data_IF_501521366481
#
_entry.id   IF_501521366481
#
_cell.length_a   1.000
_cell.length_b   1.000
_cell.length_c   1.000
_cell.angle_alpha   90.00
_cell.angle_beta   90.00
_cell.angle_gamma   90.00
#
_symmetry.space_group_name_H-M   'P 1'
#
loop_
_entity.id
_entity.type
_entity.pdbx_description
1 polymer ?
#
# COMPACT_ATOMS: atom_id res chain seq x y z
N UNK A 1 24.83 -33.50 -22.90
CA UNK A 1 23.93 -33.29 -21.96
C UNK A 1 24.04 -31.79 -22.51
N UNK A 2 22.96 -31.71 -23.04
CA UNK A 2 22.70 -30.12 -23.73
C UNK A 2 21.60 -29.37 -23.05
N UNK A 3 22.79 -28.35 -22.05
CA UNK A 3 22.27 -26.92 -21.47
C UNK A 3 21.34 -26.24 -21.92
N UNK A 4 19.73 -26.89 -22.44
CA UNK A 4 19.03 -25.54 -23.35
C UNK A 4 19.34 -24.11 -23.12
N UNK A 5 19.88 -23.68 -23.73
CA UNK A 5 20.14 -21.72 -23.54
C UNK A 5 18.87 -21.08 -23.44
N UNK A 6 18.30 -21.19 -22.03
CA UNK A 6 16.93 -20.37 -22.00
C UNK A 6 17.17 -18.74 -22.09
N UNK A 7 17.21 -18.49 -23.01
CA UNK A 7 17.34 -16.72 -22.78
C UNK A 7 16.34 -16.29 -22.38
N UNK A 8 16.32 -16.60 -21.27
CA UNK A 8 15.11 -14.91 -20.44
C UNK A 8 15.13 -13.83 -20.71
N UNK A 9 13.54 -14.06 -21.55
CA UNK A 9 12.88 -12.68 -21.91
C UNK A 9 12.66 -11.66 -20.53
N UNK A 10 14.05 -10.69 -20.56
CA UNK A 10 13.93 -9.53 -19.75
C UNK A 10 12.87 -8.85 -19.61
N UNK A 11 12.40 -8.71 -20.76
CA UNK A 11 10.98 -7.69 -20.96
C UNK A 11 9.69 -8.18 -20.56
N UNK A 12 9.59 -9.10 -20.93
CA UNK A 12 8.29 -10.03 -20.86
C UNK A 12 8.44 -10.25 -19.29
N UNK A 13 9.51 -10.53 -18.78
CA UNK A 13 9.76 -10.65 -16.50
C UNK A 13 9.44 -9.13 -16.18
N UNK A 14 9.93 -8.26 -16.77
CA UNK A 14 10.01 -6.97 -15.80
C UNK A 14 8.11 -6.25 -16.12
N UNK A 15 7.41 -7.12 -17.39
CA UNK A 15 5.94 -6.41 -17.63
C UNK A 15 5.29 -7.15 -16.84
N UNK A 16 5.49 -8.52 -16.79
CA UNK A 16 5.06 -9.53 -15.34
C UNK A 16 4.89 -8.96 -13.67
N UNK A 17 6.04 -8.48 -13.44
CA UNK A 17 6.77 -7.63 -12.28
C UNK A 17 5.69 -6.38 -12.19
N UNK A 18 5.71 -5.88 -13.27
CA UNK A 18 5.00 -4.32 -13.04
C UNK A 18 3.48 -4.86 -13.12
N UNK A 19 2.55 -5.88 -14.10
CA UNK A 19 1.69 -6.03 -14.07
C UNK A 19 1.18 -7.30 -12.30
N UNK A 20 2.21 -7.59 -11.67
CA UNK A 20 1.70 -8.24 -10.59
C UNK A 20 1.63 -7.26 -9.39
N UNK A 21 2.57 -6.50 -9.28
CA UNK A 21 2.57 -5.35 -8.68
C UNK A 21 1.45 -4.23 -8.83
N UNK A 22 0.39 -3.74 -9.78
CA UNK A 22 -0.42 -3.34 -10.15
C UNK A 22 -1.79 -3.71 -9.96
N UNK A 23 -1.65 -5.13 -9.63
CA UNK A 23 -2.94 -6.13 -9.16
C UNK A 23 -3.06 -5.93 -7.54
N UNK A 24 -1.36 -6.12 -7.03
CA UNK A 24 -1.41 -5.94 -5.26
C UNK A 24 -2.06 -5.18 -4.82
N UNK A 25 -1.12 -3.96 -5.40
CA UNK A 25 -1.73 -2.89 -4.92
C UNK A 25 -3.04 -2.09 -4.90
N UNK A 26 -3.64 -1.80 -3.98
CA UNK A 26 -5.73 -1.46 -3.92
C UNK A 26 -5.84 -0.28 -4.87
N UNK A 27 -5.36 0.14 -6.00
CA UNK A 27 -5.07 1.19 -6.71
C UNK A 27 -6.62 1.64 -7.04
N UNK A 28 -7.71 0.51 -6.74
CA UNK A 28 -8.96 0.62 -7.15
C UNK A 28 -9.83 1.56 -6.34
N UNK A 29 -9.28 1.72 -4.43
CA UNK A 29 -9.58 3.05 -3.95
C UNK A 29 -9.75 4.14 -4.09
N UNK A 30 -8.52 4.86 -5.54
CA UNK A 30 -8.05 5.83 -5.24
C UNK A 30 -9.38 6.22 -6.84
N UNK A 31 -9.81 5.69 -7.90
CA UNK A 31 -10.36 5.54 -8.69
C UNK A 31 -12.28 5.59 -7.83
N UNK A 32 -12.36 4.68 -7.10
CA UNK A 32 -13.69 5.05 -6.41
C UNK A 32 -13.83 6.03 -4.81
N UNK A 33 -12.67 6.70 -4.65
CA UNK A 33 -12.68 7.47 -3.17
C UNK A 33 -14.31 7.64 -3.13
N UNK A 34 -14.97 8.49 -3.84
CA UNK A 34 -16.04 9.57 -3.23
C UNK A 34 -17.05 8.31 -3.01
N UNK A 35 -17.75 7.54 -3.99
CA UNK A 35 -18.18 6.18 -3.80
C UNK A 35 -18.34 5.30 -2.59
N UNK A 36 -17.25 4.94 -2.41
CA UNK A 36 -17.00 4.21 -1.44
C UNK A 36 -17.13 5.59 0.43
N UNK A 37 -16.65 6.49 0.30
CA UNK A 37 -16.48 7.36 1.45
C UNK A 37 -17.85 7.81 1.32
N UNK A 38 -19.23 7.85 0.30
CA UNK A 38 -19.97 8.29 0.39
C UNK A 38 -20.91 7.10 0.74
N UNK A 39 -21.18 6.31 0.85
CA UNK A 39 -21.27 4.76 1.17
C UNK A 39 -21.44 4.43 2.64
N UNK A 40 -20.24 4.53 2.69
CA UNK A 40 -19.85 4.17 4.34
C UNK A 40 -19.87 5.81 5.13
N UNK A 41 -20.17 6.96 4.82
CA UNK A 41 -20.86 8.18 5.58
C UNK A 41 -22.50 8.03 5.66
N UNK A 42 -22.99 7.02 4.67
CA UNK A 42 -24.84 7.44 4.59
C UNK A 42 -25.39 7.39 5.75
N UNK A 43 -24.66 5.84 7.12
CA UNK A 43 -25.43 6.08 7.88
C UNK A 43 -24.47 6.14 9.13
N UNK A 44 -23.42 6.72 9.25
CA UNK A 44 -22.25 6.46 10.11
C UNK A 44 -22.61 7.93 11.14
N UNK A 45 -22.53 7.76 12.48
CA UNK A 45 -23.14 8.86 13.24
C UNK A 45 -21.42 9.47 13.27
N UNK A 46 -20.38 9.35 13.13
CA UNK A 46 -19.49 10.02 12.36
C UNK A 46 -18.96 10.06 11.56
N UNK A 47 -18.73 10.99 10.41
CA UNK A 47 -18.37 10.94 9.22
C UNK A 47 -16.61 10.69 9.08
N UNK A 48 -16.38 9.83 7.96
CA UNK A 48 -14.91 9.52 7.81
C UNK A 48 -14.72 9.90 6.85
N UNK A 49 -13.48 10.37 7.02
CA UNK A 49 -12.09 11.18 6.13
C UNK A 49 -11.92 10.68 4.49
N UNK A 50 -11.84 9.32 4.97
CA UNK A 50 -11.62 8.48 3.90
C UNK A 50 -11.69 7.45 3.95
N UNK A 51 -12.06 6.56 2.95
CA UNK A 51 -12.75 5.03 3.02
C UNK A 51 -12.22 3.76 3.86
N UNK A 52 -12.40 2.79 4.27
CA UNK A 52 -12.19 1.85 4.84
C UNK A 52 -11.59 1.31 4.22
N UNK A 53 -12.04 1.01 2.83
CA UNK A 53 -11.00 0.24 1.75
C UNK A 53 -9.58 0.92 1.29
N UNK A 54 -9.45 2.54 2.14
CA UNK A 54 -8.10 2.69 1.80
C UNK A 54 -7.44 2.36 3.03
N UNK A 55 -7.49 1.27 4.07
CA UNK A 55 -6.31 0.86 5.04
C UNK A 55 -5.45 0.03 4.31
N UNK A 56 -6.78 -0.66 3.52
CA UNK A 56 -6.00 -1.96 2.88
C UNK A 56 -4.25 -0.68 2.18
N UNK A 57 -4.43 0.19 1.63
CA UNK A 57 -3.33 1.25 1.02
C UNK A 57 -2.43 1.29 2.20
N UNK A 58 -3.31 1.59 3.32
CA UNK A 58 -2.50 2.34 4.58
C UNK A 58 -1.33 0.87 4.89
N UNK A 59 -2.09 0.08 4.79
CA UNK A 59 -1.59 -1.51 5.73
C UNK A 59 -0.31 -1.83 4.33
N UNK A 60 -0.54 -1.60 3.51
CA UNK A 60 0.69 -2.22 2.35
C UNK A 60 1.67 -0.80 2.76
N UNK A 61 1.58 0.17 2.86
CA UNK A 61 2.57 1.12 3.30
C UNK A 61 3.10 1.09 4.24
N UNK A 62 2.45 0.41 5.19
CA UNK A 62 3.23 -0.22 6.32
C UNK A 62 4.22 -0.85 6.67
N UNK A 63 3.94 -2.12 5.64
CA UNK A 63 4.95 -3.01 5.40
C UNK A 63 6.60 -2.21 4.93
N UNK A 64 6.32 -1.11 4.88
CA UNK A 64 7.76 -0.75 4.20
C UNK A 64 8.23 0.43 5.01
N UNK A 65 7.00 1.28 5.36
CA UNK A 65 7.00 2.53 6.38
C UNK A 65 6.99 2.81 7.77
N UNK A 66 7.39 3.47 8.74
CA UNK A 66 6.54 3.68 9.77
C UNK A 66 5.52 4.60 10.00
N UNK A 67 4.46 4.41 10.57
CA UNK A 67 3.57 5.05 10.55
C UNK A 67 3.05 6.86 10.61
N UNK A 68 4.51 7.19 10.80
CA UNK A 68 4.57 8.71 10.98
C UNK A 68 5.26 9.06 9.34
N UNK A 69 6.39 8.23 8.99
CA UNK A 69 6.74 8.36 7.20
C UNK A 69 5.57 8.34 6.32
N UNK A 70 4.55 7.29 6.66
CA UNK A 70 2.99 7.04 5.67
C UNK A 70 2.24 8.83 6.17
N UNK A 71 2.05 8.67 7.26
CA UNK A 71 1.46 11.06 7.50
C UNK A 71 2.41 11.36 6.40
N UNK A 72 3.44 11.49 6.27
CA UNK A 72 4.58 12.71 5.66
C UNK A 72 3.89 11.93 4.31
N UNK A 73 3.59 11.06 4.08
CA UNK A 73 3.93 10.32 2.13
C UNK A 73 2.36 11.19 1.72
N UNK A 74 1.28 10.82 3.17
CA UNK A 74 -0.04 11.11 2.70
C UNK A 74 -0.29 12.71 2.23
N UNK A 75 -0.13 13.58 3.46
CA UNK A 75 0.63 15.07 3.33
C UNK A 75 0.97 15.54 2.20
N UNK A 76 1.92 14.95 1.32
CA UNK A 76 2.71 15.10 0.24
C UNK A 76 1.86 15.14 -0.85
N UNK A 77 0.48 13.31 -1.12
CA UNK A 77 0.06 13.26 -1.83
C UNK A 77 -1.22 13.86 -1.80
N UNK A 78 -1.59 14.61 -0.78
CA UNK A 78 -2.97 15.92 -0.56
C UNK A 78 -1.95 16.99 -1.23
N UNK A 79 -1.19 17.49 -1.38
CA UNK A 79 -0.90 18.72 -1.46
C UNK A 79 -0.65 18.83 -3.39
N UNK A 80 -0.46 17.52 -3.73
CA UNK A 80 0.04 17.12 -4.94
C UNK A 80 -1.80 16.99 -5.66
N UNK A 81 -2.63 17.22 -4.57
CA UNK A 81 -3.88 16.66 -5.22
C UNK A 81 -4.30 15.12 -6.02
N UNK A 82 -3.26 14.36 -5.32
CA UNK A 82 -3.52 12.93 -5.80
C UNK A 82 -4.74 12.21 -5.11
N UNK A 83 -4.81 12.52 -3.60
CA UNK A 83 -5.76 12.34 -2.58
C UNK A 83 -6.70 13.71 -2.00
N UNK A 84 -7.39 13.47 -1.67
CA UNK A 84 -8.77 14.50 -1.38
C UNK A 84 -8.34 15.22 0.34
N UNK A 85 -7.56 14.07 0.82
CA UNK A 85 -6.88 14.81 2.59
C UNK A 85 -6.03 13.79 2.81
N UNK A 86 -5.50 14.06 3.52
CA UNK A 86 -4.58 13.10 4.61
C UNK A 86 -4.70 12.82 5.48
N UNK A 87 -4.32 11.61 6.27
CA UNK A 87 -4.47 10.87 7.29
C UNK A 87 -3.61 11.61 8.34
N UNK A 88 -3.74 11.81 9.63
CA UNK A 88 -2.70 12.10 10.88
C UNK A 88 -2.16 10.59 11.08
N UNK A 89 -1.05 10.43 12.07
CA UNK A 89 -0.42 9.73 12.35
C UNK A 89 -1.31 8.60 13.05
N UNK A 90 -2.05 9.33 14.48
CA UNK A 90 -2.88 8.35 15.29
C UNK A 90 -4.29 7.26 14.47
N UNK A 91 -4.62 8.51 13.22
CA UNK A 91 -6.13 8.26 12.97
C UNK A 91 -5.01 6.98 11.81
N UNK A 92 -4.16 6.96 11.67
CA UNK A 92 -3.51 5.75 10.48
C UNK A 92 -3.56 4.00 11.38
N UNK A 93 -2.79 5.07 12.79
CA UNK A 93 -2.25 3.72 13.31
C UNK A 93 -3.63 2.56 14.03
N UNK A 94 -4.80 3.66 13.89
CA UNK A 94 -6.14 3.17 14.82
C UNK A 94 -6.40 2.27 13.44
N UNK A 95 -6.57 2.55 12.47
CA UNK A 95 -7.38 2.21 11.29
C UNK A 95 -6.52 0.54 10.73
N UNK A 96 -5.33 0.65 10.71
CA UNK A 96 -4.24 -0.20 10.44
C UNK A 96 -3.95 -1.43 11.64
N UNK A 97 -4.02 -0.56 13.05
CA UNK A 97 -4.30 -1.98 13.87
C UNK A 97 -5.85 -2.80 13.96
N UNK A 98 -6.43 -2.22 13.74
CA UNK A 98 -7.92 -2.55 13.77
C UNK A 98 -8.40 -3.52 12.75
N UNK A 99 -7.47 -3.29 11.47
CA UNK A 99 -7.90 -4.22 10.44
C UNK A 99 -7.79 -5.68 11.17
N UNK A 100 -8.96 -6.59 10.78
CA UNK A 100 -8.93 -8.18 10.72
C UNK A 100 -8.62 -8.72 9.21
N UNK A 101 -6.98 -8.39 9.43
CA UNK A 101 -6.50 -9.21 8.36
C UNK A 101 -6.43 -10.80 8.51
N UNK A 102 -7.62 -11.37 6.95
CA UNK A 102 -7.95 -12.88 6.81
C UNK A 102 -6.76 -13.15 6.23
N UNK A 103 -5.62 -13.62 6.08
CA UNK A 103 -4.68 -13.95 4.84
C UNK A 103 -5.71 -14.80 4.04
N UNK A 104 -5.68 -15.04 2.66
CA UNK A 104 -6.14 -15.82 2.08
C UNK A 104 -5.23 -17.49 2.21
N UNK A 105 -5.89 -18.81 2.73
CA UNK A 105 -4.91 -19.75 2.75
C UNK A 105 -3.79 -19.90 1.45
N UNK A 106 -2.81 -19.86 1.29
CA UNK A 106 -1.63 -19.76 0.40
C UNK A 106 -2.43 -20.95 -0.44
N UNK A 107 -2.73 -20.61 -1.83
CA UNK A 107 -2.66 -21.65 -2.91
C UNK A 107 -0.99 -21.62 -3.04
N UNK A 108 -0.82 -22.85 -3.26
CA UNK A 108 0.55 -23.53 -3.52
C UNK A 108 1.17 -22.77 -4.99
N UNK A 109 0.77 -21.73 -5.59
CA UNK A 109 1.22 -21.09 -6.76
C UNK A 109 1.82 -19.57 -6.17
N UNK A 110 1.89 -19.01 -4.95
CA UNK A 110 2.17 -17.89 -4.45
C UNK A 110 4.08 -17.68 -3.51
N UNK A 111 4.87 -18.39 -4.37
CA UNK A 111 6.11 -18.09 -3.35
C UNK A 111 6.28 -16.72 -3.25
N UNK A 112 6.19 -16.09 -2.21
CA UNK A 112 6.76 -14.49 -1.59
C UNK A 112 8.35 -15.13 -0.73
N UNK A 113 9.22 -15.27 -2.13
CA UNK A 113 10.19 -14.91 -1.03
C UNK A 113 10.62 -13.29 -1.32
N UNK A 114 10.71 -12.91 0.26
CA UNK A 114 11.18 -12.17 0.25
C UNK A 114 12.60 -11.97 0.98
N UNK A 115 13.63 -11.76 0.15
CA UNK A 115 15.18 -11.22 0.53
C UNK A 115 14.80 -10.04 1.13
N UNK A 116 15.87 -9.94 2.44
CA UNK A 116 15.65 -9.07 3.15
C UNK A 116 16.77 -8.29 3.13
N UNK A 117 17.22 -8.02 1.42
CA UNK A 117 18.30 -7.33 1.64
C UNK A 117 18.43 -5.25 1.87
N UNK A 118 17.14 -5.34 2.65
CA UNK A 118 17.02 -4.57 3.45
C UNK A 118 16.81 -2.90 2.86
N UNK A 119 15.87 -2.15 3.57
CA UNK A 119 15.67 -0.66 3.66
C UNK A 119 16.28 -0.34 5.18
N UNK A 120 17.77 0.50 4.77
CA UNK A 120 18.51 1.41 5.84
C UNK A 120 17.82 2.68 5.96
N UNK A 121 17.33 3.22 6.96
CA UNK A 121 16.76 4.28 7.55
C UNK A 121 17.67 4.92 8.18
N UNK A 122 18.05 5.89 7.83
CA UNK A 122 19.39 6.79 8.55
C UNK A 122 18.78 7.85 9.41
N UNK A 123 18.46 7.65 10.46
CA UNK A 123 17.99 9.11 11.03
C UNK A 123 18.97 10.31 11.10
N UNK A 124 18.97 10.67 9.82
CA UNK A 124 19.64 12.10 9.85
C UNK A 124 18.84 12.88 10.50
N UNK A 125 19.58 13.27 11.95
CA UNK A 125 19.42 14.57 12.41
C UNK A 125 20.24 15.77 11.97
N UNK A 126 19.13 16.73 11.28
CA UNK A 126 19.30 17.99 10.85
C UNK A 126 20.20 18.50 11.45
N UNK A 127 21.34 19.03 11.52
CA UNK A 127 21.94 20.30 12.72
C UNK A 127 21.03 21.40 12.11
N UNK A 128 20.22 21.64 12.94
CA UNK A 128 19.87 23.28 13.15
C UNK A 128 21.61 24.21 14.20
#
# INVERSE_FOLDING_TARGET
MEKSKYKRDWSKYDENVITRYKLMFPFYVFEHWWDLLAEENRNARTKYKAPKEFNEFLAFLHIFLPYRAIEGVLRALEQLKIIPTSLDYSTIWERVRNMNITFPETSDELEVIADATGISTNTGRCPI
#
